data_IF_961650167533
#
_entry.id   IF_961650167533
#
_cell.length_a   1.000
_cell.length_b   1.000
_cell.length_c   1.000
_cell.angle_alpha   90.00
_cell.angle_beta   90.00
_cell.angle_gamma   90.00
#
_symmetry.space_group_name_H-M   'P 1'
#
loop_
_entity.id
_entity.type
_entity.pdbx_description
1 polymer ?
#
# COMPACT_ATOMS: atom_id res chain seq x y z
N UNK A 1 -6.33 -44.11 -47.77
CA UNK A 1 -5.66 -42.80 -48.16
C UNK A 1 -5.78 -41.75 -46.98
N UNK A 2 -4.85 -40.86 -47.58
CA UNK A 2 -4.00 -40.56 -46.40
C UNK A 2 -4.83 -39.42 -44.85
N UNK A 3 -4.32 -39.85 -44.25
CA UNK A 3 -4.39 -38.58 -42.87
C UNK A 3 -4.45 -37.21 -42.55
N UNK A 4 -5.16 -36.22 -42.12
CA UNK A 4 -5.23 -34.68 -42.18
C UNK A 4 -5.96 -34.14 -41.72
N UNK A 5 -6.60 -32.78 -41.03
CA UNK A 5 -5.60 -32.44 -40.15
C UNK A 5 -6.53 -31.47 -38.76
N UNK A 6 -5.93 -30.59 -37.95
CA UNK A 6 -6.57 -29.98 -36.70
C UNK A 6 -7.14 -30.17 -35.81
N UNK A 7 -6.99 -31.00 -34.75
CA UNK A 7 -6.88 -30.04 -33.25
C UNK A 7 -7.14 -28.84 -33.40
N UNK A 8 -8.21 -28.08 -32.93
CA UNK A 8 -8.20 -26.56 -32.99
C UNK A 8 -7.74 -26.80 -31.33
N UNK A 9 -6.40 -26.65 -30.63
CA UNK A 9 -5.81 -26.60 -29.44
C UNK A 9 -6.57 -25.10 -29.35
N UNK A 10 -7.59 -24.92 -28.41
CA UNK A 10 -8.18 -23.93 -28.08
C UNK A 10 -7.47 -23.08 -26.58
N UNK A 11 -6.11 -22.67 -27.30
CA UNK A 11 -5.50 -21.75 -25.75
C UNK A 11 -6.43 -20.92 -25.61
N UNK A 12 -6.32 -20.89 -23.91
CA UNK A 12 -7.35 -20.31 -23.38
C UNK A 12 -6.62 -19.81 -23.14
N UNK A 13 -6.76 -18.25 -23.00
CA UNK A 13 -5.94 -17.15 -22.38
C UNK A 13 -5.59 -17.15 -21.16
N UNK A 14 -4.68 -18.13 -20.64
CA UNK A 14 -4.33 -17.32 -19.32
C UNK A 14 -4.05 -16.49 -18.84
N UNK A 15 -5.78 -15.68 -18.18
CA UNK A 15 -5.65 -14.30 -17.67
C UNK A 15 -4.52 -14.18 -17.09
N UNK A 16 -3.86 -13.07 -16.72
CA UNK A 16 -2.62 -12.81 -15.90
C UNK A 16 -3.93 -12.27 -14.56
N UNK A 17 -3.58 -12.99 -13.82
CA UNK A 17 -3.98 -12.60 -12.06
C UNK A 17 -3.00 -11.80 -11.89
N UNK A 18 -3.20 -10.72 -12.25
CA UNK A 18 -2.86 -9.63 -11.54
C UNK A 18 -2.82 -9.68 -10.02
N UNK A 19 -2.07 -10.66 -9.52
CA UNK A 19 -1.80 -10.75 -8.45
C UNK A 19 -1.63 -9.81 -7.44
N UNK A 20 -2.95 -8.57 -7.28
CA UNK A 20 -2.49 -7.64 -6.55
C UNK A 20 -2.19 -8.31 -5.37
N UNK A 21 -1.00 -8.38 -4.73
CA UNK A 21 -0.40 -9.23 -3.76
C UNK A 21 -0.95 -8.48 -2.76
N UNK A 22 -1.57 -8.69 -1.66
CA UNK A 22 -2.26 -8.60 -0.16
C UNK A 22 -0.93 -8.32 0.65
N UNK A 23 0.10 -7.49 0.24
CA UNK A 23 1.07 -7.10 0.66
C UNK A 23 0.69 -6.42 2.33
N UNK A 24 0.35 -6.90 3.03
CA UNK A 24 0.17 -7.11 4.49
C UNK A 24 1.67 -6.28 5.38
N UNK A 25 2.14 -5.81 5.48
CA UNK A 25 3.55 -5.71 6.45
C UNK A 25 3.01 -4.68 6.91
N UNK A 26 4.34 -5.12 8.44
CA UNK A 26 4.21 -4.24 9.55
C UNK A 26 6.04 -4.20 9.86
N UNK A 27 6.45 -2.76 9.75
CA UNK A 27 7.53 -2.44 10.19
C UNK A 27 7.92 -1.27 11.44
N UNK A 28 8.96 -1.91 12.41
CA UNK A 28 9.41 -1.16 13.22
C UNK A 28 10.30 -1.00 13.65
N UNK A 29 10.30 0.01 14.38
CA UNK A 29 12.26 0.49 15.02
C UNK A 29 12.70 1.51 16.10
N UNK A 30 13.58 0.97 16.21
CA UNK A 30 14.18 2.58 17.46
C UNK A 30 15.17 3.09 17.03
N UNK A 31 15.78 4.16 17.16
CA UNK A 31 17.12 4.72 17.72
C UNK A 31 17.80 5.33 18.81
N UNK A 32 18.41 4.87 19.07
CA UNK A 32 18.63 6.13 20.24
C UNK A 32 20.39 6.84 20.04
N UNK A 33 20.11 8.22 20.57
CA UNK A 33 21.33 8.83 20.15
C UNK A 33 21.35 9.65 21.38
N UNK A 34 22.28 10.74 20.65
CA UNK A 34 22.58 11.28 22.64
C UNK A 34 21.48 12.80 22.76
N UNK A 35 20.94 12.49 21.96
CA UNK A 35 19.63 13.67 22.15
C UNK A 35 17.89 12.96 22.72
N UNK A 36 18.53 11.08 22.96
CA UNK A 36 17.47 10.42 23.35
C UNK A 36 16.98 9.37 22.31
N UNK A 37 15.85 8.42 22.66
CA UNK A 37 15.30 7.63 21.81
C UNK A 37 14.32 7.57 21.20
N UNK A 38 14.33 7.38 19.72
CA UNK A 38 13.19 7.99 18.88
C UNK A 38 11.98 6.30 18.29
N UNK A 39 11.55 6.14 18.22
CA UNK A 39 10.82 4.97 18.00
C UNK A 39 9.34 4.88 16.66
N UNK A 40 9.61 4.05 15.79
CA UNK A 40 8.40 4.26 15.00
C UNK A 40 8.07 3.01 14.67
N UNK A 41 6.77 3.08 14.04
CA UNK A 41 5.92 1.90 13.41
C UNK A 41 5.40 2.57 12.29
N UNK A 42 5.49 1.53 11.53
CA UNK A 42 4.18 1.29 10.10
C UNK A 42 3.65 0.05 10.04
N UNK A 43 2.31 0.10 9.37
CA UNK A 43 1.91 -1.17 8.74
C UNK A 43 0.90 -0.63 7.31
N UNK A 44 0.81 -1.93 7.07
CA UNK A 44 -0.36 -1.63 5.61
C UNK A 44 -0.41 -3.13 5.52
N UNK A 45 -2.26 -2.85 4.92
CA UNK A 45 -2.93 -4.30 4.87
C UNK A 45 -4.02 -3.87 3.35
N UNK A 46 -3.42 -4.55 2.49
CA UNK A 46 -4.08 -4.99 1.27
C UNK A 46 -5.38 -5.95 0.93
N UNK A 47 -6.96 -5.58 0.68
CA UNK A 47 -7.46 -6.86 0.28
C UNK A 47 -8.74 -6.28 -0.71
N UNK A 48 -8.91 -6.95 -1.49
CA UNK A 48 -9.90 -6.89 -2.83
C UNK A 48 -9.89 -5.39 -3.78
N UNK A 49 -8.66 -5.09 -3.96
CA UNK A 49 -8.17 -3.86 -4.72
C UNK A 49 -8.30 -2.46 -3.65
N UNK A 50 -8.25 -2.42 -2.14
CA UNK A 50 -8.50 -1.77 -0.91
C UNK A 50 -6.84 -1.93 -0.19
N UNK A 51 -6.06 -0.61 0.11
CA UNK A 51 -5.11 -0.63 0.77
C UNK A 51 -5.71 0.18 2.16
N UNK A 52 -4.88 0.03 3.27
CA UNK A 52 -4.36 0.87 4.56
C UNK A 52 -3.60 0.56 4.70
N UNK A 53 -3.39 1.84 5.51
CA UNK A 53 -1.89 2.00 6.29
C UNK A 53 -2.18 3.37 7.63
N UNK A 54 -1.33 2.50 8.50
CA UNK A 54 -1.45 3.36 9.26
C UNK A 54 0.40 3.77 9.73
N UNK A 55 0.81 4.49 10.71
CA UNK A 55 2.50 4.78 10.88
C UNK A 55 2.25 6.00 12.10
N UNK A 56 3.23 6.09 12.89
CA UNK A 56 3.63 7.14 13.69
C UNK A 56 4.98 6.66 14.33
N UNK A 57 5.60 7.69 14.75
CA UNK A 57 6.64 7.80 15.96
C UNK A 57 6.60 8.52 16.93
N UNK A 58 7.55 8.83 17.64
CA UNK A 58 8.13 9.57 18.99
C UNK A 58 8.86 9.84 19.17
N UNK A 59 10.00 10.51 19.15
CA UNK A 59 11.31 10.93 19.89
C UNK A 59 11.56 12.40 20.46
N UNK A 60 12.72 12.30 20.96
CA UNK A 60 12.79 13.96 21.80
C UNK A 60 12.27 15.32 20.93
N UNK A 61 12.14 15.01 19.66
CA UNK A 61 11.45 16.26 19.17
C UNK A 61 10.05 16.38 19.18
N UNK A 62 9.74 15.23 19.72
CA UNK A 62 7.70 15.45 19.56
C UNK A 62 7.34 13.79 18.84
N UNK A 63 6.22 14.08 18.67
CA UNK A 63 5.79 12.74 17.73
C UNK A 63 4.94 12.78 16.76
N UNK A 64 4.83 12.02 15.99
CA UNK A 64 4.05 12.47 14.17
C UNK A 64 3.28 10.78 14.47
N UNK A 65 2.20 10.92 13.27
CA UNK A 65 1.09 10.10 13.48
C UNK A 65 0.83 10.21 11.53
N UNK A 66 0.50 8.74 10.81
CA UNK A 66 -0.36 9.15 9.52
C UNK A 66 -1.05 8.07 9.51
N UNK A 67 -2.56 8.10 8.60
CA UNK A 67 -3.10 6.77 8.24
C UNK A 67 -3.71 7.21 7.01
N UNK A 68 -3.88 6.05 6.06
CA UNK A 68 -4.86 6.52 4.96
C UNK A 68 -5.31 5.02 4.28
N UNK A 69 -5.83 5.43 3.55
CA UNK A 69 -6.59 4.27 1.93
C UNK A 69 -6.48 4.76 0.61
N UNK A 70 -6.12 3.58 -0.12
CA UNK A 70 -6.38 4.04 -1.24
C UNK A 70 -7.39 2.52 -1.83
N UNK A 71 -8.41 2.88 -2.84
CA UNK A 71 -9.31 2.21 -3.53
C UNK A 71 -9.04 1.92 -5.15
N UNK A 72 -8.48 0.88 -5.22
CA UNK A 72 -8.23 0.72 -6.90
C UNK A 72 -9.04 -0.48 -7.65
N UNK A 73 -9.91 0.77 -8.69
CA UNK A 73 -10.90 0.03 -9.81
C UNK A 73 -10.50 0.50 -11.31
N UNK A 74 -10.92 -0.41 -12.35
CA UNK A 74 -10.73 -0.12 -13.81
C UNK A 74 -9.55 0.90 -13.76
N UNK A 75 -8.36 0.51 -13.50
CA UNK A 75 -6.86 1.26 -13.92
C UNK A 75 -6.65 2.68 -12.95
N UNK A 76 -7.82 2.90 -12.33
CA UNK A 76 -7.23 4.00 -11.36
C UNK A 76 -7.51 3.84 -9.84
N UNK A 77 -6.70 4.60 -9.22
CA UNK A 77 -6.53 4.38 -7.66
C UNK A 77 -7.35 5.96 -6.68
N UNK A 78 -7.93 5.82 -6.06
CA UNK A 78 -8.36 6.90 -5.01
C UNK A 78 -7.44 6.61 -3.70
N UNK A 79 -6.56 7.76 -3.59
CA UNK A 79 -6.28 7.59 -1.87
C UNK A 79 -6.41 9.18 -1.52
N UNK A 80 -6.62 8.52 -0.03
CA UNK A 80 -6.96 9.61 0.81
C UNK A 80 -5.90 9.45 1.99
N UNK A 81 -5.54 10.30 2.74
CA UNK A 81 -4.48 10.38 3.58
C UNK A 81 -4.19 11.58 4.47
N UNK A 82 -4.27 11.24 5.72
CA UNK A 82 -4.03 12.59 6.63
C UNK A 82 -2.87 11.75 7.92
N UNK A 83 -2.53 12.88 8.38
CA UNK A 83 -1.61 12.98 9.67
C UNK A 83 -1.19 14.19 10.41
N UNK A 84 -0.54 13.74 11.04
CA UNK A 84 -0.19 14.93 12.45
C UNK A 84 1.77 14.74 12.82
N UNK A 85 1.79 15.79 12.86
CA UNK A 85 3.27 15.75 13.45
C UNK A 85 3.34 16.65 14.76
N UNK A 86 4.63 17.27 14.90
CA UNK A 86 5.09 17.81 16.27
C UNK A 86 4.62 19.07 15.74
N UNK A 87 4.08 20.15 17.56
CA UNK A 87 3.67 21.20 17.19
C UNK A 87 2.48 21.24 16.02
N UNK A 88 1.61 20.54 16.39
CA UNK A 88 0.15 21.19 15.67
C UNK A 88 0.22 20.81 14.30
N UNK A 89 1.09 20.36 13.56
CA UNK A 89 1.26 20.84 12.29
C UNK A 89 0.18 19.40 11.64
N UNK A 90 -0.39 19.53 11.18
CA UNK A 90 -1.43 18.14 10.47
C UNK A 90 -1.81 18.33 8.61
N UNK A 91 -2.12 17.52 8.03
CA UNK A 91 -2.21 17.91 6.65
C UNK A 91 -3.52 16.52 6.73
N UNK A 92 -4.18 16.98 5.45
CA UNK A 92 -5.19 16.18 4.67
C UNK A 92 -5.30 15.51 3.67
N UNK A 93 -5.11 14.91 2.32
CA UNK A 93 -5.18 15.19 0.93
C UNK A 93 -6.12 13.91 0.56
N UNK A 94 -6.69 13.93 -0.83
CA UNK A 94 -7.32 13.45 -1.22
C UNK A 94 -6.62 13.51 -2.85
N UNK A 95 -6.39 12.39 -3.64
CA UNK A 95 -6.00 12.03 -5.01
C UNK A 95 -6.06 10.81 -5.68
N UNK A 96 -6.78 11.14 -6.94
CA UNK A 96 -6.41 9.75 -7.91
C UNK A 96 -5.19 9.69 -8.43
N UNK A 97 -4.83 8.57 -8.89
CA UNK A 97 -3.81 7.88 -9.10
C UNK A 97 -3.91 7.04 -10.25
N UNK A 98 -3.96 7.11 -11.52
CA UNK A 98 -3.74 6.03 -12.86
C UNK A 98 -2.59 5.51 -13.45
N UNK A 99 -2.92 4.44 -13.83
CA UNK A 99 -1.60 3.75 -14.52
C UNK A 99 -2.65 3.27 -15.71
#
# INVERSE_FOLDING_TARGET
MFRSIAAPALAALMTFAAVSEADAWTRSGSFTGPRGTSNWGSSRSCAGGSCSWSGGGSGPRGAWSRSGSANCGGGSCNVSSQGSGPRGRSYDYTRSVSR
#
